data_IF_681362964404
#
_entry.id   IF_681362964404
#
_cell.length_a   1.000
_cell.length_b   1.000
_cell.length_c   1.000
_cell.angle_alpha   90.00
_cell.angle_beta   90.00
_cell.angle_gamma   90.00
#
_symmetry.space_group_name_H-M   'P 1'
#
loop_
_entity.id
_entity.type
_entity.pdbx_description
1 polymer ?
#
# COMPACT_ATOMS: atom_id res chain seq x y z
N UNK A 1 -14.12 13.16 8.21
CA UNK A 1 -13.24 13.53 7.71
C UNK A 1 -13.00 11.91 6.53
N UNK A 2 -12.29 12.37 5.60
CA UNK A 2 -11.60 11.28 4.78
C UNK A 2 -10.22 10.82 5.57
N UNK A 3 -10.18 9.39 5.75
CA UNK A 3 -8.93 9.23 6.06
C UNK A 3 -7.76 7.82 4.85
N UNK A 4 -6.50 8.10 5.34
CA UNK A 4 -5.88 7.50 4.35
C UNK A 4 -5.11 6.72 5.31
N UNK A 5 -5.59 5.30 5.34
CA UNK A 5 -4.50 4.80 6.64
C UNK A 5 -3.50 3.55 5.52
N UNK A 6 -2.43 3.61 5.80
CA UNK A 6 -1.47 2.61 4.96
C UNK A 6 -0.32 1.80 5.43
N UNK A 7 -0.61 1.08 5.92
CA UNK A 7 0.06 0.17 6.69
C UNK A 7 0.80 -1.53 6.39
N UNK A 8 1.72 -2.10 7.19
CA UNK A 8 1.43 -3.52 7.23
C UNK A 8 0.54 -4.26 7.25
N UNK A 9 0.13 -4.21 8.05
CA UNK A 9 -1.71 -5.23 8.42
C UNK A 9 -1.99 -4.86 9.51
N UNK A 10 -3.14 -4.68 9.58
CA UNK A 10 -4.19 -3.97 10.55
C UNK A 10 -5.60 -5.66 10.70
N UNK A 11 -5.85 -5.54 11.65
CA UNK A 11 -7.49 -6.08 11.48
C UNK A 11 -8.32 -5.04 11.32
N UNK A 12 -9.04 -5.76 9.90
CA UNK A 12 -10.03 -4.56 9.89
C UNK A 12 -11.92 -5.12 10.17
N UNK A 13 -12.80 -4.63 9.17
CA UNK A 13 -14.07 -5.24 9.59
C UNK A 13 -14.24 -6.84 9.42
N UNK A 14 -15.31 -7.37 9.76
CA UNK A 14 -15.44 -8.66 9.53
C UNK A 14 -14.52 -9.61 9.48
N UNK A 15 -13.42 -9.92 10.15
CA UNK A 15 -11.94 -10.67 10.13
C UNK A 15 -11.41 -10.10 8.66
N UNK A 16 -11.25 -9.49 7.54
CA UNK A 16 -10.59 -8.56 6.90
C UNK A 16 -9.05 -8.12 7.36
N UNK A 17 -8.11 -8.41 6.48
CA UNK A 17 -6.76 -7.75 6.72
C UNK A 17 -6.71 -6.86 6.09
N UNK A 18 -6.73 -5.28 6.56
CA UNK A 18 -6.67 -4.06 5.90
C UNK A 18 -4.91 -3.65 6.08
N UNK A 19 -4.49 -3.03 5.22
CA UNK A 19 -3.15 -1.78 5.06
C UNK A 19 -2.80 -0.82 4.02
N UNK A 20 -4.13 -0.80 3.90
CA UNK A 20 -4.37 0.72 2.43
C UNK A 20 -5.53 0.88 2.12
N UNK A 21 -6.29 1.69 3.47
CA UNK A 21 -7.79 1.74 3.32
C UNK A 21 -7.94 3.61 3.14
N UNK A 22 -9.03 3.56 2.16
CA UNK A 22 -9.74 5.07 2.31
C UNK A 22 -11.11 4.69 3.51
N UNK A 23 -10.97 5.45 4.32
CA UNK A 23 -11.96 5.68 5.05
C UNK A 23 -12.81 6.72 5.04
N UNK A 24 -14.18 6.84 5.67
CA UNK A 24 -14.83 8.11 6.60
C UNK A 24 -14.52 7.91 7.75
N UNK A 25 -14.08 9.20 8.46
CA UNK A 25 -13.86 8.85 10.08
C UNK A 25 -14.49 10.09 10.97
N UNK A 26 -14.57 9.54 11.99
CA UNK A 26 -14.79 10.60 12.81
C UNK A 26 -14.24 10.09 14.27
N UNK A 27 -14.50 10.35 15.51
CA UNK A 27 -14.13 9.94 16.68
C UNK A 27 -14.74 8.35 17.10
N UNK A 28 -16.00 8.25 16.47
CA UNK A 28 -17.02 7.22 16.98
C UNK A 28 -17.48 5.96 15.67
N UNK A 29 -17.13 6.73 14.61
CA UNK A 29 -17.54 6.03 13.38
C UNK A 29 -16.47 5.77 12.63
N UNK A 30 -16.33 4.90 11.69
CA UNK A 30 -15.01 4.01 10.66
C UNK A 30 -16.33 3.83 9.67
N UNK A 31 -16.18 3.99 8.41
CA UNK A 31 -16.27 3.61 7.15
C UNK A 31 -15.72 2.91 6.24
N UNK A 32 -15.57 1.96 5.87
CA UNK A 32 -15.17 1.54 4.78
C UNK A 32 -15.03 2.27 3.32
N UNK A 33 -14.49 2.36 2.55
CA UNK A 33 -14.66 3.40 1.37
C UNK A 33 -14.24 2.55 0.17
N UNK A 34 -13.59 1.84 0.45
CA UNK A 34 -12.15 1.46 -0.56
C UNK A 34 -10.51 1.29 -0.44
N UNK A 35 -9.82 1.36 -1.47
CA UNK A 35 -8.58 1.33 -0.87
C UNK A 35 -7.60 0.38 -2.26
N UNK A 36 -6.28 -0.40 -1.29
CA UNK A 36 -6.22 -1.51 -2.25
C UNK A 36 -6.67 -2.52 -2.70
N UNK A 37 -6.79 -3.42 -3.67
CA UNK A 37 -7.74 -4.51 -3.22
C UNK A 37 -6.35 -5.79 -2.77
N UNK A 38 -7.51 -6.88 -2.03
CA UNK A 38 -6.83 -7.46 -1.29
C UNK A 38 -6.20 -8.89 -1.60
N UNK A 39 -4.82 -8.79 -1.64
CA UNK A 39 -4.19 -9.58 -2.17
C UNK A 39 -3.71 -10.76 -1.02
N UNK A 40 -3.29 -12.28 -1.51
CA UNK A 40 -2.74 -13.08 -0.49
C UNK A 40 -1.75 -12.73 -0.20
N UNK A 41 -1.41 -13.37 1.34
CA UNK A 41 -0.04 -13.60 1.70
C UNK A 41 0.88 -14.86 2.19
N UNK A 42 1.27 -15.29 1.15
CA UNK A 42 1.64 -16.54 0.71
C UNK A 42 3.26 -17.18 1.78
N UNK A 43 2.24 -17.97 2.95
CA UNK A 43 2.79 -18.25 3.70
C UNK A 43 2.75 -17.43 5.56
N UNK A 44 1.25 -16.74 5.18
CA UNK A 44 1.13 -15.97 6.39
C UNK A 44 2.74 -14.84 6.99
N UNK A 45 3.02 -14.78 8.05
CA UNK A 45 4.04 -14.19 8.22
C UNK A 45 5.44 -13.70 7.67
N UNK A 46 5.75 -15.56 7.23
CA UNK A 46 6.55 -15.02 5.55
C UNK A 46 6.29 -14.54 4.87
N UNK A 47 5.88 -13.82 4.15
CA UNK A 47 4.96 -12.70 3.42
C UNK A 47 5.80 -11.70 3.87
N UNK A 48 5.77 -11.10 4.96
CA UNK A 48 6.45 -9.72 5.77
C UNK A 48 7.94 -10.46 5.60
N UNK A 49 8.76 -11.17 5.69
CA UNK A 49 10.30 -11.69 5.77
C UNK A 49 10.81 -11.74 4.64
N UNK A 50 9.76 -12.19 3.11
CA UNK A 50 10.34 -12.51 1.89
C UNK A 50 9.84 -12.04 0.77
N UNK A 51 10.05 -10.86 0.91
CA UNK A 51 9.09 -9.81 -0.39
C UNK A 51 9.12 -10.39 -1.71
N UNK A 52 9.65 -11.62 -2.47
CA UNK A 52 9.13 -12.24 -3.60
C UNK A 52 7.86 -13.06 -3.49
N UNK A 53 7.63 -13.53 -1.80
CA UNK A 53 5.97 -13.80 -2.34
C UNK A 53 5.18 -12.87 -2.24
N UNK A 54 5.40 -11.32 -2.01
CA UNK A 54 4.14 -10.54 -2.44
C UNK A 54 3.87 -10.47 -3.68
N UNK A 55 5.58 -10.38 -4.66
CA UNK A 55 5.85 -9.89 -6.03
C UNK A 55 4.86 -11.50 -6.34
N UNK A 56 5.31 -12.48 -6.40
CA UNK A 56 4.67 -13.96 -6.83
C UNK A 56 2.76 -13.49 -6.38
N UNK A 57 2.37 -13.08 -5.68
CA UNK A 57 0.81 -13.20 -5.37
C UNK A 57 0.55 -12.26 -6.47
N UNK A 58 0.98 -10.90 -6.17
CA UNK A 58 0.85 -9.66 -7.36
C UNK A 58 0.73 -9.79 -8.82
N UNK A 59 1.53 -11.35 -8.97
CA UNK A 59 2.32 -10.90 -10.49
C UNK A 59 0.96 -12.52 -10.87
N UNK A 60 0.48 -13.91 -9.88
CA UNK A 60 -0.39 -14.64 -10.29
C UNK A 60 -1.94 -13.55 -10.20
N UNK A 61 -1.80 -12.65 -9.70
CA UNK A 61 -3.70 -12.09 -9.79
C UNK A 61 -3.52 -11.06 -10.88
N UNK A 62 -2.52 -10.54 -11.36
CA UNK A 62 -2.36 -9.13 -11.75
C UNK A 62 -2.13 -9.12 -13.44
N UNK A 63 -1.04 -9.99 -13.12
CA UNK A 63 0.27 -10.21 -14.42
C UNK A 63 -0.05 -11.09 -15.34
N UNK A 64 -0.86 -11.13 -16.48
CA UNK A 64 -0.42 -12.07 -17.51
C UNK A 64 0.98 -12.81 -17.80
N UNK A 65 1.09 -13.77 -18.10
CA UNK A 65 2.14 -13.97 -18.99
C UNK A 65 3.74 -13.87 -18.08
N UNK A 66 3.32 -13.66 -16.64
CA UNK A 66 4.26 -13.10 -15.84
C UNK A 66 5.88 -13.31 -15.76
N UNK A 67 6.00 -14.64 -16.46
CA UNK A 67 7.34 -15.56 -16.81
C UNK A 67 8.11 -14.60 -17.46
N UNK A 68 7.41 -13.83 -18.40
CA UNK A 68 8.47 -13.63 -19.55
C UNK A 68 8.66 -12.33 -18.90
N UNK A 69 8.63 -11.84 -18.04
CA UNK A 69 9.44 -10.33 -17.75
C UNK A 69 10.34 -10.24 -16.53
N UNK A 70 11.80 -10.28 -17.07
CA UNK A 70 12.87 -10.38 -16.38
C UNK A 70 13.24 -9.97 -14.73
N UNK A 71 12.67 -9.12 -14.40
CA UNK A 71 12.03 -8.90 -12.79
C UNK A 71 11.34 -9.57 -11.79
N UNK A 72 11.01 -10.80 -12.53
CA UNK A 72 10.34 -11.95 -12.02
C UNK A 72 11.15 -12.78 -12.33
N UNK A 73 12.49 -13.14 -12.74
CA UNK A 73 13.13 -14.38 -12.99
C UNK A 73 14.01 -15.10 -11.69
N UNK A 74 14.00 -14.07 -10.38
CA UNK A 74 14.46 -14.29 -9.39
C UNK A 74 13.01 -15.25 -8.72
N UNK A 75 11.69 -15.35 -9.15
CA UNK A 75 10.52 -15.39 -8.85
C UNK A 75 10.57 -16.87 -9.33
N UNK A 76 10.91 -17.45 -10.34
CA UNK A 76 11.13 -18.44 -11.36
C UNK A 76 12.40 -19.37 -10.73
N UNK A 77 13.47 -18.95 -9.52
CA UNK A 77 14.10 -19.92 -9.25
C UNK A 77 13.70 -20.39 -7.92
N UNK A 78 12.81 -20.20 -7.57
CA UNK A 78 12.23 -21.11 -6.56
C UNK A 78 10.87 -21.84 -6.83
N UNK A 79 10.97 -22.43 -6.10
CA UNK A 79 9.62 -23.23 -5.94
C UNK A 79 7.89 -23.03 -6.00
N UNK A 80 7.79 -21.93 -6.82
CA UNK A 80 6.50 -20.75 -7.11
C UNK A 80 5.60 -21.92 -7.33
N UNK A 81 5.76 -23.05 -7.90
CA UNK A 81 4.20 -23.72 -8.42
C UNK A 81 3.99 -24.35 -6.93
N UNK A 82 4.32 -24.94 -6.12
CA UNK A 82 3.46 -25.46 -4.57
C UNK A 82 2.91 -23.96 -4.21
N UNK A 83 3.73 -22.88 -3.90
CA UNK A 83 2.79 -21.79 -3.39
C UNK A 83 1.81 -21.13 -4.04
N UNK A 84 1.89 -21.47 -5.34
CA UNK A 84 0.80 -20.92 -6.15
C UNK A 84 -0.49 -22.01 -5.48
N UNK A 85 -0.26 -23.38 -5.88
CA UNK A 85 -1.23 -24.01 -5.19
C UNK A 85 -1.91 -23.52 -4.01
N UNK A 86 -0.72 -22.85 -3.42
CA UNK A 86 -1.54 -23.30 -1.72
C UNK A 86 -2.41 -21.83 -1.63
N UNK A 87 -2.42 -20.87 -2.75
CA UNK A 87 -2.89 -19.44 -2.81
C UNK A 87 -3.67 -19.96 -2.96
N UNK A 88 -4.23 -21.03 -4.23
CA UNK A 88 -5.16 -21.13 -4.77
C UNK A 88 -6.65 -21.96 -3.79
N UNK A 89 -5.68 -22.87 -2.77
CA UNK A 89 -6.66 -23.42 -2.25
C UNK A 89 -7.17 -22.45 -0.88
N UNK A 90 -6.51 -21.29 -0.70
CA UNK A 90 -6.29 -20.25 0.84
C UNK A 90 -6.00 -21.04 2.13
N UNK A 91 -4.63 -22.09 1.63
CA UNK A 91 -3.80 -22.53 2.78
C UNK A 91 -2.74 -21.73 3.16
N UNK A 92 -2.75 -21.48 4.26
CA UNK A 92 -1.71 -20.28 4.94
C UNK A 92 -1.40 -18.99 4.08
N UNK A 93 -2.58 -18.58 3.11
CA UNK A 93 -2.20 -17.67 2.33
C UNK A 93 -3.40 -16.54 2.56
N UNK A 94 -3.63 -15.54 4.06
CA UNK A 94 -4.84 -15.04 3.86
C UNK A 94 -4.54 -13.54 3.00
N UNK A 95 -6.23 -13.10 2.71
CA UNK A 95 -5.72 -12.01 1.83
C UNK A 95 -5.73 -10.57 2.31
N UNK A 96 -4.91 -9.99 2.40
CA UNK A 96 -4.88 -8.48 3.08
C UNK A 96 -4.72 -7.35 1.54
N UNK A 97 -5.30 -6.22 2.18
CA UNK A 97 -5.06 -5.13 1.39
C UNK A 97 -4.05 -4.41 1.79
N UNK A 98 -2.63 -5.01 1.85
CA UNK A 98 -1.83 -4.73 2.29
C UNK A 98 -0.65 -3.67 1.00
N UNK A 99 -1.00 -2.27 1.89
CA UNK A 99 0.32 -0.81 1.09
C UNK A 99 1.72 -1.72 1.25
N UNK A 100 2.24 -2.21 2.81
CA UNK A 100 3.32 -2.51 2.94
C UNK A 100 4.14 -3.66 2.23
N UNK A 101 2.78 -4.53 1.82
CA UNK A 101 3.01 -5.61 0.95
C UNK A 101 3.49 -5.57 -0.35
N UNK A 102 2.54 -4.32 -0.91
CA UNK A 102 2.96 -3.83 -2.26
C UNK A 102 4.29 -3.32 -2.48
N UNK A 103 4.72 -2.65 -1.62
CA UNK A 103 6.19 -1.82 -1.68
C UNK A 103 6.77 -3.07 -1.66
N UNK A 104 6.81 -4.16 -0.81
CA UNK A 104 7.66 -5.34 -1.00
C UNK A 104 7.48 -5.81 -2.27
N UNK A 105 6.48 -5.98 -2.84
CA UNK A 105 6.58 -6.58 -4.40
C UNK A 105 7.37 -5.55 -5.34
N UNK A 106 7.30 -4.50 -5.28
CA UNK A 106 7.92 -3.65 -5.95
C UNK A 106 10.10 -3.71 -5.73
N UNK A 107 10.05 -3.32 -4.52
CA UNK A 107 10.98 -3.72 -4.02
C UNK A 107 11.60 -5.00 -4.59
N UNK A 108 11.31 -6.26 -4.66
CA UNK A 108 11.73 -7.86 -4.74
C UNK A 108 11.70 -7.55 -6.65
N UNK A 109 10.50 -6.77 -7.40
CA UNK A 109 10.73 -6.66 -8.52
C UNK A 109 12.20 -5.38 -9.40
N UNK A 110 12.55 -4.61 -8.39
CA UNK A 110 14.17 -4.16 -8.78
C UNK A 110 14.67 -4.52 -7.64
N UNK A 111 15.01 -5.83 -7.29
CA UNK A 111 15.95 -6.68 -6.55
C UNK A 111 16.81 -5.53 -5.76
N UNK A 112 16.21 -4.30 -5.17
CA UNK A 112 16.80 -3.32 -3.91
C UNK A 112 17.10 -3.53 -3.23
N UNK A 113 15.97 -4.55 -2.41
CA UNK A 113 16.77 -5.48 -0.94
C UNK A 113 16.60 -6.77 -0.85
N UNK A 114 16.99 -7.64 0.23
CA UNK A 114 17.88 -8.55 0.31
C UNK A 114 16.61 -9.73 0.46
N UNK A 115 16.76 -11.14 -0.43
CA UNK A 115 15.87 -11.90 -0.45
C UNK A 115 15.04 -12.56 0.80
N UNK A 116 15.55 -12.43 1.76
CA UNK A 116 15.11 -11.98 3.25
C UNK A 116 15.97 -11.13 3.86
N UNK A 117 14.39 -10.47 4.73
CA UNK A 117 14.28 -9.21 5.30
C UNK A 117 15.24 -9.57 6.96
N UNK A 118 15.55 -8.53 7.41
CA UNK A 118 16.44 -8.67 8.58
C UNK A 118 15.40 -7.88 9.47
N UNK A 119 14.70 -7.65 9.16
CA UNK A 119 13.59 -6.10 10.11
C UNK A 119 12.04 -5.41 9.26
N UNK A 120 11.24 -5.10 10.42
CA UNK A 120 10.14 -5.14 9.75
C UNK A 120 9.76 -3.68 8.46
N UNK A 121 9.72 -4.00 7.10
CA UNK A 121 9.98 -2.31 6.32
C UNK A 121 11.26 -2.19 6.04
N UNK A 122 12.13 -3.00 5.53
CA UNK A 122 13.54 -2.81 5.15
C UNK A 122 13.40 -2.62 3.67
N UNK A 123 12.62 -3.89 2.84
CA UNK A 123 12.42 -3.28 1.55
C UNK A 123 11.96 -1.88 1.14
N UNK A 124 10.91 -1.77 2.16
CA UNK A 124 9.87 -0.28 1.62
C UNK A 124 10.72 0.48 2.07
N UNK A 125 11.93 0.75 3.10
CA UNK A 125 12.52 1.32 3.10
C UNK A 125 13.79 1.62 2.23
N UNK A 126 14.44 0.46 1.77
CA UNK A 126 15.22 0.50 0.31
C UNK A 126 14.61 0.85 -0.60
N UNK A 127 13.53 0.48 -1.04
CA UNK A 127 12.72 1.53 -1.88
C UNK A 127 12.65 2.56 -1.83
N UNK A 128 12.66 3.45 -0.73
CA UNK A 128 12.12 4.52 -0.63
C UNK A 128 13.72 5.37 -0.79
N UNK A 129 14.58 4.57 -0.39
CA UNK A 129 16.02 5.28 -0.52
C UNK A 129 16.29 5.36 -1.98
N UNK A 130 16.09 4.53 -2.93
CA UNK A 130 16.03 4.01 -4.04
C UNK A 130 15.46 5.21 -5.10
N UNK A 131 14.41 5.22 -4.58
CA UNK A 131 13.56 6.36 -5.11
C UNK A 131 13.94 7.67 -5.28
N UNK A 132 14.28 8.05 -3.91
CA UNK A 132 14.82 9.62 -3.52
C UNK A 132 16.28 9.97 -4.03
N UNK A 133 16.85 9.19 -4.92
CA UNK A 133 17.60 9.19 -6.06
C UNK A 133 17.66 9.82 -7.45
N UNK A 134 15.95 9.89 -7.50
CA UNK A 134 15.15 10.63 -8.78
C UNK A 134 14.76 11.61 -8.36
N UNK A 135 14.47 13.05 -8.87
CA UNK A 135 14.08 13.94 -8.58
C UNK A 135 12.69 14.30 -9.01
N UNK A 136 12.10 13.95 -9.96
CA UNK A 136 11.11 13.80 -10.94
C UNK A 136 11.18 13.37 -12.03
N UNK A 137 10.60 12.62 -12.26
CA UNK A 137 10.66 11.81 -13.99
C UNK A 137 9.17 11.91 -14.23
N UNK A 138 9.34 11.97 -15.89
CA UNK A 138 7.78 12.10 -16.73
C UNK A 138 7.66 10.48 -17.15
N UNK A 139 6.69 9.56 -16.40
CA UNK A 139 6.53 8.10 -17.03
C UNK A 139 4.84 8.08 -17.18
N UNK A 140 4.93 6.84 -17.95
CA UNK A 140 3.68 6.53 -18.30
C UNK A 140 2.99 5.64 -17.52
N UNK A 141 3.34 5.33 -15.88
CA UNK A 141 2.62 4.10 -14.67
C UNK A 141 1.50 5.06 -14.44
N UNK A 142 0.40 4.76 -14.13
CA UNK A 142 -0.56 5.33 -13.21
C UNK A 142 -1.44 4.06 -12.38
N UNK A 143 -1.78 4.01 -11.21
CA UNK A 143 -2.60 3.16 -11.04
C UNK A 143 -4.36 3.77 -10.89
N UNK A 144 -5.15 3.62 -12.16
CA UNK A 144 -6.69 4.48 -11.71
C UNK A 144 -7.14 3.45 -10.98
N UNK A 145 -8.66 3.87 -10.73
CA UNK A 145 -10.09 3.40 -10.28
C UNK A 145 -10.28 2.63 -10.82
N UNK A 146 -10.83 1.03 -10.32
CA UNK A 146 -11.50 -0.03 -10.51
C UNK A 146 -12.95 0.23 -9.59
N UNK A 147 -13.76 0.64 -9.92
CA UNK A 147 -14.83 1.34 -8.67
C UNK A 147 -13.96 2.16 -7.52
N UNK A 148 -14.38 1.50 -6.63
CA UNK A 148 -13.51 2.38 -5.18
C UNK A 148 -12.48 1.44 -4.67
N UNK A 149 -11.60 0.78 -5.51
CA UNK A 149 -9.88 0.30 -5.67
C UNK A 149 -9.29 0.69 -6.83
N UNK A 150 -8.02 0.54 -6.27
CA UNK A 150 -6.97 0.60 -7.12
C UNK A 150 -6.67 -0.33 -8.18
N UNK A 151 -6.79 -0.17 -9.29
CA UNK A 151 -6.53 -1.21 -10.46
C UNK A 151 -4.69 -1.12 -10.55
N UNK A 152 -4.44 -2.12 -9.69
CA UNK A 152 -3.27 -2.87 -9.92
C UNK A 152 -2.46 -3.43 -10.89
N UNK A 153 -3.73 -4.07 -11.97
CA UNK A 153 -3.07 -4.60 -13.15
C UNK A 153 -2.90 -3.72 -14.26
N UNK A 154 -3.69 -2.93 -14.30
CA UNK A 154 -2.88 -1.79 -15.28
C UNK A 154 -1.47 -1.14 -14.28
N UNK A 155 -1.42 -0.78 -13.42
CA UNK A 155 -0.01 -0.79 -12.67
C UNK A 155 0.78 -1.54 -13.32
N UNK A 156 0.84 -3.03 -12.85
CA UNK A 156 1.97 -3.61 -13.23
C UNK A 156 2.34 -4.04 -14.72
N UNK A 157 1.24 -3.73 -15.47
CA UNK A 157 1.32 -3.70 -16.98
C UNK A 157 2.14 -2.53 -17.82
N UNK A 158 2.06 -1.28 -16.82
CA UNK A 158 2.90 -0.20 -17.26
C UNK A 158 3.73 0.04 -17.01
N UNK A 159 4.40 -0.25 -15.76
CA UNK A 159 5.24 -0.81 -14.51
C UNK A 159 6.24 -1.49 -15.18
N UNK A 160 6.09 -2.70 -15.70
CA UNK A 160 7.01 -3.58 -16.18
C UNK A 160 7.26 -3.09 -17.23
N UNK A 161 6.45 -2.68 -18.52
CA UNK A 161 6.57 -2.56 -19.64
C UNK A 161 7.18 -1.08 -20.02
N UNK A 162 7.50 0.11 -19.07
CA UNK A 162 8.18 0.76 -18.97
C UNK A 162 9.70 0.55 -18.69
N UNK A 163 10.79 0.65 -19.14
CA UNK A 163 12.34 0.60 -19.25
C UNK A 163 12.58 1.60 -18.56
N UNK A 164 13.04 2.10 -17.46
CA UNK A 164 14.06 3.54 -16.91
C UNK A 164 14.93 2.88 -15.73
N UNK A 165 15.72 3.93 -15.53
CA UNK A 165 16.75 3.49 -14.40
C UNK A 165 16.00 2.59 -13.08
N UNK A 166 16.36 2.12 -12.47
CA UNK A 166 15.61 1.35 -11.18
C UNK A 166 15.44 2.74 -10.14
N UNK A 167 15.87 3.65 -9.79
CA UNK A 167 15.44 4.95 -9.05
C UNK A 167 14.64 5.64 -9.91
N UNK A 168 14.22 5.72 -11.05
CA UNK A 168 12.99 6.36 -11.98
C UNK A 168 12.15 5.85 -11.82
N UNK A 169 11.82 4.09 -11.95
CA UNK A 169 11.07 2.88 -11.40
C UNK A 169 10.45 2.89 -10.39
N UNK A 170 11.31 3.40 -9.31
CA UNK A 170 10.66 3.59 -7.40
C UNK A 170 10.20 4.73 -7.78
N UNK A 171 10.70 5.33 -8.13
CA UNK A 171 9.95 7.06 -8.13
C UNK A 171 8.73 6.65 -8.37
N UNK A 172 8.39 6.17 -9.95
CA UNK A 172 7.16 6.26 -10.77
C UNK A 172 5.80 5.49 -9.87
N UNK A 173 6.58 4.46 -9.07
CA UNK A 173 5.71 3.95 -8.26
C UNK A 173 5.42 4.25 -7.19
N UNK A 174 5.91 4.75 -6.38
CA UNK A 174 5.61 5.95 -5.06
C UNK A 174 4.40 7.16 -5.96
N UNK A 175 4.83 7.34 -7.01
CA UNK A 175 4.01 8.63 -7.94
C UNK A 175 3.13 7.80 -8.37
N UNK A 176 2.40 6.87 -8.77
CA UNK A 176 1.38 6.39 -9.24
C UNK A 176 0.51 6.15 -8.17
N UNK A 177 1.41 5.38 -7.15
CA UNK A 177 0.30 5.36 -5.88
C UNK A 177 -0.33 5.81 -4.75
N UNK A 178 0.30 7.46 -5.25
CA UNK A 178 -0.02 8.51 -4.60
C UNK A 178 -1.11 8.92 -5.37
N UNK A 179 -0.79 9.11 -6.59
CA UNK A 179 -1.87 9.72 -7.53
C UNK A 179 -3.37 9.02 -7.29
N UNK A 180 -3.14 7.73 -7.41
CA UNK A 180 -4.30 6.84 -7.48
C UNK A 180 -5.06 6.94 -6.22
N UNK A 181 -4.06 6.86 -5.26
CA UNK A 181 -5.02 7.62 -3.80
C UNK A 181 -5.42 8.57 -3.78
N UNK A 182 -4.60 9.68 -4.43
CA UNK A 182 -5.52 11.16 -4.31
C UNK A 182 -6.35 11.20 -4.74
N UNK A 183 -6.68 10.00 -6.11
CA UNK A 183 -8.08 10.31 -7.17
C UNK A 183 -9.03 9.48 -5.90
N UNK A 184 -8.89 8.66 -5.23
CA UNK A 184 -9.44 7.89 -4.37
C UNK A 184 -10.32 9.06 -3.41
N UNK A 185 -9.05 9.44 -2.90
CA UNK A 185 -9.39 10.45 -1.37
C UNK A 185 -10.68 11.54 -1.94
N UNK A 186 -10.41 12.12 -3.21
CA UNK A 186 -10.66 13.26 -3.71
C UNK A 186 -12.22 13.38 -3.84
N UNK A 187 -12.76 11.49 -5.09
CA UNK A 187 -13.99 11.52 -5.45
C UNK A 187 -14.82 11.09 -4.03
N UNK A 188 -13.90 10.40 -2.95
CA UNK A 188 -14.91 10.58 -1.79
C UNK A 188 -14.85 11.51 -0.77
N UNK A 189 -14.06 12.54 -0.49
CA UNK A 189 -14.54 13.53 -0.47
C UNK A 189 -15.25 14.88 -0.84
N UNK A 190 -15.31 14.82 -2.28
CA UNK A 190 -16.10 15.80 -2.70
C UNK A 190 -17.52 15.20 -2.98
N UNK A 191 -17.76 14.06 -2.75
CA UNK A 191 -19.02 13.71 -3.37
C UNK A 191 -19.51 13.70 -1.80
N UNK A 192 -19.13 13.62 -0.47
CA UNK A 192 -19.43 14.19 0.60
C UNK A 192 -19.34 15.55 1.06
N UNK A 193 -18.97 16.81 0.33
CA UNK A 193 -19.08 18.08 1.08
C UNK A 193 -17.30 18.09 1.95
N UNK A 194 -16.95 16.77 2.14
CA UNK A 194 -15.94 16.86 2.95
C UNK A 194 -14.43 17.78 2.74
N UNK A 195 -13.85 18.53 3.45
CA UNK A 195 -12.69 19.41 2.77
C UNK A 195 -11.18 19.16 3.40
N UNK A 196 -11.50 18.15 4.44
CA UNK A 196 -10.29 18.12 5.31
C UNK A 196 -9.93 16.47 5.30
N UNK A 197 -8.52 16.08 4.66
CA UNK A 197 -7.85 14.79 4.26
C UNK A 197 -7.05 14.34 5.41
N UNK A 198 -6.72 12.96 5.87
CA UNK A 198 -6.16 12.85 7.24
C UNK A 198 -5.57 11.57 6.47
N UNK A 199 -4.40 11.56 7.24
CA UNK A 199 -3.29 10.34 6.73
C UNK A 199 -2.81 9.62 7.80
N UNK A 200 -2.56 8.24 7.76
CA UNK A 200 -2.00 7.54 9.16
C UNK A 200 -1.36 5.72 8.76
N UNK A 201 -0.77 5.16 9.46
CA UNK A 201 -0.03 4.13 9.36
C UNK A 201 1.21 4.28 8.88
N UNK A 202 1.83 2.96 9.36
CA UNK A 202 3.37 3.17 8.95
C UNK A 202 3.68 3.22 7.65
N UNK A 203 3.05 3.06 6.77
CA UNK A 203 3.94 3.82 5.31
C UNK A 203 4.19 5.02 5.25
N UNK A 204 3.14 5.90 6.06
CA UNK A 204 3.29 7.13 5.60
C UNK A 204 4.29 8.13 6.48
N UNK A 205 5.03 7.19 6.95
CA UNK A 205 6.75 7.81 7.45
C UNK A 205 7.55 7.61 6.26
N UNK A 206 7.13 7.26 5.13
CA UNK A 206 7.52 7.19 3.86
C UNK A 206 7.20 9.14 3.31
N UNK A 207 8.73 9.34 3.42
CA UNK A 207 8.59 11.16 2.87
C UNK A 207 8.57 11.32 1.31
N UNK A 208 8.54 10.42 0.90
CA UNK A 208 8.31 10.70 -1.18
C UNK A 208 7.09 10.57 -1.28
N UNK A 209 6.21 9.66 -0.43
CA UNK A 209 4.54 9.01 -0.49
C UNK A 209 4.03 10.39 0.03
N UNK A 210 4.43 11.10 1.00
CA UNK A 210 4.15 12.37 1.96
C UNK A 210 3.95 13.22 0.76
N UNK A 211 5.21 13.48 0.26
CA UNK A 211 5.29 14.68 -0.13
C UNK A 211 4.46 15.02 -1.74
N UNK A 212 4.22 13.38 -2.54
CA UNK A 212 3.31 12.96 -3.87
C UNK A 212 1.74 13.38 -3.47
N UNK A 213 1.87 12.66 -1.79
CA UNK A 213 0.12 13.08 -1.75
C UNK A 213 -0.36 14.56 -1.44
N UNK A 214 0.99 15.62 -0.86
CA UNK A 214 0.58 16.50 -0.51
C UNK A 214 0.70 17.15 -2.18
N UNK A 215 1.15 16.76 -2.81
CA UNK A 215 1.07 17.58 -4.33
C UNK A 215 -0.01 17.30 -5.32
N UNK A 216 -0.70 16.04 -5.01
CA UNK A 216 -2.11 15.86 -5.68
C UNK A 216 -2.93 16.24 -4.85
N UNK A 217 -2.99 16.71 -3.83
CA UNK A 217 -4.14 16.73 -2.92
C UNK A 217 -3.92 18.59 -2.19
N UNK A 218 -3.15 19.42 -3.14
CA UNK A 218 -3.35 20.90 -2.93
C UNK A 218 -3.96 21.31 -2.67
N UNK A 219 -5.69 21.05 -2.82
CA UNK A 219 -6.55 21.53 -3.13
C UNK A 219 -7.60 20.96 -1.27
N UNK A 220 -7.02 20.38 -0.86
CA UNK A 220 -7.70 20.36 0.60
C UNK A 220 -6.30 20.36 1.75
N UNK A 221 -7.10 20.65 2.91
CA UNK A 221 -6.32 20.68 3.87
C UNK A 221 -5.92 19.32 4.20
N UNK A 222 -4.88 19.31 4.60
CA UNK A 222 -4.24 17.76 5.37
C UNK A 222 -3.29 18.15 6.40
N UNK A 223 -3.73 16.76 6.85
CA UNK A 223 -3.33 16.34 8.37
C UNK A 223 -2.90 15.13 8.77
N UNK A 224 -1.27 15.24 8.54
CA UNK A 224 -0.42 14.22 8.63
C UNK A 224 -0.11 14.12 10.00
N UNK A 225 -0.03 12.69 10.82
CA UNK A 225 1.02 12.63 11.78
C UNK A 225 2.39 13.28 12.28
N UNK A 226 2.49 14.08 13.59
CA UNK A 226 3.78 14.87 13.37
C UNK A 226 4.35 14.45 14.70
N UNK A 227 3.79 14.57 15.70
CA UNK A 227 4.62 14.61 17.25
C UNK A 227 4.06 13.13 17.85
N UNK A 228 3.34 12.80 17.17
CA UNK A 228 3.24 11.20 17.34
C UNK A 228 3.40 10.08 16.45
N UNK A 229 4.18 9.04 16.64
CA UNK A 229 4.74 8.27 15.43
C UNK A 229 3.11 8.06 14.33
N UNK A 230 3.44 7.82 12.98
CA UNK A 230 2.60 7.87 12.04
C UNK A 230 1.82 6.04 12.26
N UNK A 231 2.76 5.06 12.92
CA UNK A 231 2.29 3.72 13.11
C UNK A 231 1.88 3.65 14.06
N UNK A 232 2.30 2.07 14.93
CA UNK A 232 1.30 1.27 16.00
C UNK A 232 1.74 2.31 17.32
N UNK A 233 3.32 2.89 17.16
CA UNK A 233 3.59 3.87 18.46
C UNK A 233 2.63 4.98 18.78
N UNK A 234 1.84 5.01 17.92
CA UNK A 234 0.82 6.25 18.25
C UNK A 234 -0.77 5.86 18.21
N UNK A 235 -0.80 4.41 18.36
CA UNK A 235 -2.50 3.72 18.31
C UNK A 235 -3.05 3.37 18.96
N UNK A 236 -2.61 3.79 20.48
CA UNK A 236 -2.84 3.36 22.08
C UNK A 236 -4.14 4.68 22.49
N UNK A 237 -2.77 6.60 21.51
CA UNK A 237 -4.15 7.76 21.24
C UNK A 237 -4.65 7.26 20.84
N UNK A 238 -4.83 6.93 19.55
CA UNK A 238 -5.98 6.83 18.52
C UNK A 238 -7.08 6.14 19.63
N UNK A 239 -7.02 4.91 20.08
CA UNK A 239 -7.98 3.90 20.67
C UNK A 239 -8.32 4.87 22.11
N UNK A 240 -7.54 5.58 22.48
CA UNK A 240 -8.16 6.56 23.90
C UNK A 240 -9.43 7.53 23.41
N UNK A 241 -8.54 8.35 22.69
CA UNK A 241 -9.75 9.35 22.28
C UNK A 241 -11.03 8.46 21.43
N UNK A 242 -10.96 7.51 20.51
CA UNK A 242 -11.98 7.17 20.57
C UNK A 242 -13.06 6.39 21.55
N UNK A 243 -12.20 5.96 22.82
CA UNK A 243 -13.27 5.56 23.63
C UNK A 243 -13.74 6.64 24.48
N UNK A 244 -13.01 7.73 24.67
CA UNK A 244 -13.92 8.79 25.57
C UNK A 244 -14.40 9.67 23.83
N UNK A 245 -14.63 9.19 22.96
CA UNK A 245 -15.88 10.23 21.96
C UNK A 245 -16.85 9.48 22.61
N UNK A 246 -16.80 8.30 22.58
CA UNK A 246 -18.07 7.02 22.71
C UNK A 246 -18.97 7.22 23.74
N UNK A 247 -17.70 7.16 25.16
CA UNK A 247 -18.49 7.70 26.74
C UNK A 247 -19.39 8.89 26.87
N UNK A 248 -18.59 9.84 26.27
CA UNK A 248 -19.26 11.26 26.40
C UNK A 248 -20.36 11.34 25.29
N UNK A 249 -21.22 10.42 24.87
CA UNK A 249 -22.59 10.25 23.91
C UNK A 249 -23.08 9.52 24.28
N UNK A 250 -23.06 8.88 25.65
CA UNK A 250 -24.14 7.87 26.74
C UNK A 250 -24.39 8.92 27.61
N UNK A 251 -24.03 10.41 27.75
CA UNK A 251 -24.61 10.91 28.81
C UNK A 251 -25.35 12.46 28.19
#
# INVERSE_FOLDING_TARGET
>A
MIALTVDGIGMGENGALWGGECLRVNYRECEHLGGLPAVALPGGDLAAKHPWRNLLAQCLRFVPDWQDYPETAGLQQQNWNVLARAIERGVNAPLASSCGRLFDAVAAALRCAPASLSYEGEAACALEALASQCANVEHPVTMPLNGAQLDVAVFWRQWLNWQATPAQRAWAFHDALACGFATLMRQQATARGITTLVFSGGVIHNRLLRARLAFYLSDFKLLFPQRLPAGDGGLSFGQGVIAAARALSEV
#
